data_IF_638221494654
#
_entry.id   IF_638221494654
#
_cell.length_a   1.000
_cell.length_b   1.000
_cell.length_c   1.000
_cell.angle_alpha   90.00
_cell.angle_beta   90.00
_cell.angle_gamma   90.00
#
_symmetry.space_group_name_H-M   'P 1'
#
loop_
_entity.id
_entity.type
_entity.pdbx_description
1 polymer ?
#
# COMPACT_ATOMS: atom_id res chain seq x y z
N UNK A 1 -8.67 -19.19 3.53
CA UNK A 1 -7.98 -20.18 2.77
C UNK A 1 -6.32 -19.85 2.50
N UNK A 2 -6.06 -18.32 3.09
CA UNK A 2 -4.42 -18.74 2.94
C UNK A 2 -3.40 -18.88 4.53
N UNK A 3 -4.02 -19.26 5.51
CA UNK A 3 -3.41 -19.43 6.71
C UNK A 3 -3.25 -21.07 6.49
N UNK A 4 -3.39 -21.58 5.62
CA UNK A 4 -2.21 -23.15 6.25
C UNK A 4 -1.09 -22.80 5.04
N UNK A 5 -0.89 -22.26 4.14
CA UNK A 5 0.01 -22.24 3.20
C UNK A 5 0.78 -21.17 3.95
N UNK A 6 0.61 -19.98 4.66
CA UNK A 6 1.37 -19.61 5.52
C UNK A 6 1.49 -20.26 6.60
N UNK A 7 0.99 -20.96 7.10
CA UNK A 7 1.60 -21.53 8.41
C UNK A 7 2.82 -22.57 7.86
N UNK A 8 2.90 -23.53 6.60
CA UNK A 8 3.61 -24.17 5.90
C UNK A 8 4.87 -23.63 6.21
N UNK A 9 4.99 -21.92 5.41
CA UNK A 9 5.88 -21.07 4.78
C UNK A 9 6.90 -21.08 6.64
N UNK A 10 6.17 -21.00 7.64
CA UNK A 10 7.01 -21.34 9.38
C UNK A 10 6.89 -19.53 9.39
N UNK A 11 5.65 -19.10 9.15
CA UNK A 11 4.69 -17.39 9.61
C UNK A 11 4.13 -18.37 10.89
N UNK A 12 4.18 -17.07 11.93
CA UNK A 12 3.28 -17.08 13.08
C UNK A 12 1.78 -17.51 12.63
N UNK A 13 0.58 -17.90 12.44
CA UNK A 13 -0.26 -17.79 12.38
C UNK A 13 -1.19 -17.11 13.49
N UNK A 14 -0.85 -16.97 14.47
CA UNK A 14 -1.08 -16.74 15.71
C UNK A 14 -1.03 -15.38 16.25
N UNK A 15 0.41 -15.18 15.51
CA UNK A 15 0.35 -13.66 16.17
C UNK A 15 -0.04 -12.62 14.77
N UNK A 16 0.09 -13.21 13.63
CA UNK A 16 -0.91 -13.17 12.66
C UNK A 16 -2.19 -12.55 12.84
N UNK A 17 -3.45 -13.62 13.26
CA UNK A 17 -4.47 -13.32 13.73
C UNK A 17 -4.72 -12.23 15.13
N UNK A 18 -3.88 -12.49 15.90
CA UNK A 18 -4.06 -11.47 17.03
C UNK A 18 -3.98 -9.65 16.43
N UNK A 19 -2.73 -9.86 15.22
CA UNK A 19 -2.67 -8.39 14.60
C UNK A 19 -3.94 -7.99 14.42
N UNK A 20 -4.84 -8.90 13.23
CA UNK A 20 -5.95 -8.63 12.75
C UNK A 20 -7.50 -8.39 13.55
N UNK A 21 -7.11 -8.92 15.00
CA UNK A 21 -8.28 -8.88 16.24
C UNK A 21 -7.80 -7.59 16.79
N UNK A 22 -6.60 -7.16 16.83
CA UNK A 22 -6.20 -5.76 17.45
C UNK A 22 -6.42 -5.02 16.74
N UNK A 23 -6.12 -5.07 15.58
CA UNK A 23 -7.21 -3.83 14.31
C UNK A 23 -8.71 -3.47 14.15
N UNK A 24 -8.95 -5.12 14.41
CA UNK A 24 -10.68 -5.04 14.25
C UNK A 24 -11.21 -4.24 16.16
N UNK A 25 -10.31 -4.21 16.72
CA UNK A 25 -10.92 -3.65 18.17
C UNK A 25 -11.12 -2.28 18.06
N UNK A 26 -9.31 -1.25 17.38
CA UNK A 26 -8.99 -0.23 16.93
C UNK A 26 -10.04 0.28 16.13
N UNK A 27 -10.73 -0.20 14.89
CA UNK A 27 -11.26 0.38 14.33
C UNK A 27 -13.26 -0.20 14.25
N UNK A 28 -13.37 -0.86 15.69
CA UNK A 28 -15.09 -1.09 16.06
C UNK A 28 -15.25 0.02 15.89
N UNK A 29 -14.96 1.07 17.11
CA UNK A 29 -16.09 2.38 17.26
C UNK A 29 -16.11 3.23 15.77
N UNK A 30 -17.28 4.34 15.47
CA UNK A 30 -17.55 4.97 14.66
C UNK A 30 -17.30 6.78 15.22
N UNK A 31 -15.75 6.63 15.25
CA UNK A 31 -14.79 7.11 15.12
C UNK A 31 -14.11 8.05 14.70
N UNK A 32 -13.97 9.34 14.73
CA UNK A 32 -12.93 10.35 14.28
C UNK A 32 -11.41 9.64 14.49
N UNK A 33 -11.35 8.76 15.20
CA UNK A 33 -10.46 8.18 15.63
C UNK A 33 -10.06 7.09 14.86
N UNK A 34 -11.08 6.53 14.44
CA UNK A 34 -11.14 4.96 13.37
C UNK A 34 -10.08 5.05 12.40
N UNK A 35 -9.29 4.49 12.28
CA UNK A 35 -8.17 4.33 10.83
C UNK A 35 -8.19 4.07 9.66
N UNK A 36 -9.85 3.04 9.42
CA UNK A 36 -9.78 2.77 8.55
C UNK A 36 -10.89 3.35 7.98
N UNK A 37 -12.13 3.78 8.59
CA UNK A 37 -12.83 5.03 8.46
C UNK A 37 -11.86 6.38 7.52
N UNK A 38 -11.34 6.87 8.47
CA UNK A 38 -10.48 8.28 8.28
C UNK A 38 -9.70 7.82 6.15
N UNK A 39 -9.13 6.96 6.63
CA UNK A 39 -8.77 6.34 4.90
C UNK A 39 -9.62 6.16 4.22
N UNK A 40 -11.00 5.07 4.32
CA UNK A 40 -11.79 5.62 3.25
C UNK A 40 -12.00 7.09 3.10
N UNK A 41 -12.32 7.38 3.95
CA UNK A 41 -13.08 8.66 3.91
C UNK A 41 -12.32 10.33 3.09
N UNK A 42 -10.92 9.94 3.10
CA UNK A 42 -9.67 10.66 2.92
C UNK A 42 -9.85 10.09 0.88
N UNK A 43 -9.76 8.53 0.93
CA UNK A 43 -9.54 8.57 -0.13
C UNK A 43 -11.00 8.78 -1.17
N UNK A 44 -12.03 8.68 -0.68
CA UNK A 44 -13.37 8.76 -1.39
C UNK A 44 -13.54 10.84 -1.83
N UNK A 45 -12.80 11.33 -0.81
CA UNK A 45 -12.77 13.17 -0.85
C UNK A 45 -11.60 13.41 -2.19
N UNK A 46 -11.05 12.58 -2.42
CA UNK A 46 -9.62 12.66 -3.48
C UNK A 46 -10.59 12.07 -4.61
N UNK A 47 -11.21 10.66 -4.66
CA UNK A 47 -12.30 10.67 -5.87
C UNK A 47 -12.87 11.41 -5.93
N UNK A 48 -13.39 12.44 -5.39
CA UNK A 48 -14.64 13.44 -5.91
C UNK A 48 -14.01 14.83 -6.26
N UNK A 49 -12.56 14.83 -5.86
CA UNK A 49 -11.37 15.67 -6.77
C UNK A 49 -11.15 15.45 -7.69
N UNK A 50 -11.72 14.53 -8.89
CA UNK A 50 -10.78 14.05 -9.85
C UNK A 50 -9.59 13.20 -9.86
N UNK A 51 -9.33 12.53 -7.91
CA UNK A 51 -8.29 11.77 -8.61
C UNK A 51 -8.83 10.40 -8.48
N UNK A 52 -8.48 9.75 -9.87
CA UNK A 52 -9.29 8.45 -10.26
C UNK A 52 -8.82 7.18 -9.82
N UNK A 53 -6.63 7.47 -9.83
CA UNK A 53 -5.83 6.24 -9.51
C UNK A 53 -5.57 6.78 -8.11
N UNK A 54 -5.03 5.31 -7.54
CA UNK A 54 -4.45 5.09 -6.20
C UNK A 54 -2.93 4.25 -6.24
N UNK A 55 -2.17 5.12 -6.25
CA UNK A 55 -0.79 4.17 -5.88
C UNK A 55 -0.44 3.83 -4.97
N UNK A 56 -0.40 2.71 -4.29
CA UNK A 56 0.08 2.40 -2.93
C UNK A 56 1.67 2.10 -3.53
N UNK A 57 2.53 2.27 -2.62
CA UNK A 57 3.80 2.65 -2.87
C UNK A 57 4.30 1.62 -1.82
N UNK A 58 5.52 1.28 -1.70
CA UNK A 58 6.13 0.66 -1.16
C UNK A 58 7.70 0.90 -1.27
N UNK A 59 8.60 0.65 -0.33
CA UNK A 59 10.09 1.03 -0.11
C UNK A 59 10.70 -0.53 0.43
N UNK A 60 10.12 -1.36 0.82
CA UNK A 60 10.32 -3.02 0.96
C UNK A 60 10.29 -3.94 -0.16
N UNK A 61 11.22 -4.49 -0.51
CA UNK A 61 10.42 -5.56 -1.21
C UNK A 61 9.92 -6.90 -0.95
N UNK A 62 9.60 -6.79 0.18
CA UNK A 62 8.41 -8.14 1.02
C UNK A 62 7.23 -7.94 1.02
N UNK A 63 7.12 -6.21 0.66
CA UNK A 63 5.44 -5.99 0.67
C UNK A 63 5.00 -5.93 -1.03
N UNK A 64 5.96 -6.55 -1.86
CA UNK A 64 5.32 -6.70 -3.42
C UNK A 64 4.01 -7.65 -3.56
N UNK A 65 4.10 -8.55 -2.84
CA UNK A 65 2.88 -8.96 -2.80
C UNK A 65 1.34 -9.06 -2.10
N UNK A 66 1.71 -8.07 -1.13
CA UNK A 66 0.81 -7.26 -0.60
C UNK A 66 0.24 -6.32 -1.28
N UNK A 67 1.03 -5.61 -2.21
CA UNK A 67 0.55 -4.49 -2.73
C UNK A 67 -0.15 -5.24 -4.02
N UNK A 68 -0.23 -6.27 -5.01
CA UNK A 68 -0.85 -6.73 -6.01
C UNK A 68 -2.18 -7.70 -4.69
N UNK A 69 -2.13 -8.25 -3.31
CA UNK A 69 -3.24 -8.40 -3.24
C UNK A 69 -4.06 -7.26 -2.79
N UNK A 70 -3.79 -6.07 -2.17
CA UNK A 70 -4.42 -4.54 -2.18
C UNK A 70 -5.15 -4.88 -3.54
N UNK A 71 -4.08 -4.13 -4.77
CA UNK A 71 -5.00 -4.34 -6.10
C UNK A 71 -6.32 -5.67 -6.16
N UNK A 72 -6.22 -6.52 -5.94
CA UNK A 72 -7.30 -7.37 -6.07
C UNK A 72 -8.64 -7.07 -4.62
N UNK A 73 -8.25 -6.65 -3.93
CA UNK A 73 -9.15 -6.21 -3.06
C UNK A 73 -9.85 -4.91 -3.47
N UNK A 74 -9.49 -3.87 -3.63
CA UNK A 74 -9.87 -3.09 -3.90
C UNK A 74 -10.73 -3.24 -5.42
N UNK A 75 -10.05 -3.52 -6.60
CA UNK A 75 -10.50 -3.60 -7.32
C UNK A 75 -11.74 -4.61 -7.73
N UNK A 76 -11.94 -5.50 -7.26
CA UNK A 76 -12.64 -6.16 -6.69
C UNK A 76 -13.97 -5.96 -6.18
N UNK A 77 -13.61 -4.94 -5.32
CA UNK A 77 -14.80 -4.66 -4.36
C UNK A 77 -15.65 -3.32 -5.15
N UNK A 78 -14.64 -2.05 -5.39
CA UNK A 78 -15.29 -1.02 -5.52
C UNK A 78 -15.03 -0.70 -6.95
N UNK A 79 -14.32 -1.49 -7.92
CA UNK A 79 -14.72 -0.76 -9.17
C UNK A 79 -16.03 -1.65 -10.17
N UNK A 80 -16.85 -0.45 -9.89
CA UNK A 80 -18.51 -1.33 -10.02
C UNK A 80 -19.54 -0.04 -10.63
N UNK A 81 -20.49 -0.36 -11.01
CA UNK A 81 -21.47 0.65 -11.27
C UNK A 81 -20.91 2.09 -12.54
N UNK A 82 -19.65 1.56 -12.87
CA UNK A 82 -18.70 2.93 -13.73
C UNK A 82 -18.53 4.02 -12.95
N UNK A 83 -18.00 3.50 -10.86
CA UNK A 83 -17.06 3.91 -10.09
C UNK A 83 -15.99 3.25 -9.99
N UNK A 84 -15.09 3.89 -8.94
CA UNK A 84 -14.31 3.49 -8.31
C UNK A 84 -12.97 4.29 -8.69
N UNK A 85 -11.99 3.82 -7.44
CA UNK A 85 -10.68 4.32 -7.99
C UNK A 85 -9.66 3.51 -8.54
N UNK A 86 -9.27 3.27 -9.65
CA UNK A 86 -8.20 2.62 -9.96
C UNK A 86 -6.77 2.12 -9.39
N UNK A 87 -7.29 0.67 -8.70
CA UNK A 87 -5.74 0.35 -7.37
C UNK A 87 -4.70 0.48 -8.12
N UNK A 88 -3.68 0.82 -8.54
CA UNK A 88 -2.54 0.59 -9.05
C UNK A 88 -0.98 0.31 -7.71
N UNK A 89 0.31 -0.22 -8.10
CA UNK A 89 1.13 -0.01 -7.47
C UNK A 89 2.46 0.26 -8.14
N UNK A 90 3.37 0.33 -7.21
CA UNK A 90 4.94 0.99 -7.41
C UNK A 90 6.09 0.04 -6.50
N UNK A 91 6.92 -0.12 -7.05
CA UNK A 91 8.05 -0.30 -5.80
C UNK A 91 9.19 0.34 -5.93
N UNK A 92 9.15 1.33 -5.20
CA UNK A 92 10.07 2.30 -5.02
C UNK A 92 11.37 1.50 -4.15
N UNK A 93 12.91 2.12 -4.50
CA UNK A 93 12.78 3.13 -5.46
C UNK A 93 13.19 2.56 -7.11
N UNK A 94 12.87 1.26 -7.10
CA UNK A 94 13.36 0.77 -8.77
C UNK A 94 11.97 1.43 -9.96
N UNK A 95 10.88 1.88 -9.00
CA UNK A 95 9.59 2.35 -10.45
C UNK A 95 10.11 3.58 -10.31
N UNK A 96 10.51 4.11 -9.52
CA UNK A 96 11.14 5.64 -10.05
C UNK A 96 11.68 5.97 -10.98
N UNK A 97 12.56 4.64 -11.54
CA UNK A 97 13.22 4.92 -13.32
C UNK A 97 12.04 4.61 -13.95
N UNK A 98 10.71 4.00 -13.85
CA UNK A 98 10.09 3.89 -14.55
C UNK A 98 8.75 4.79 -14.76
N UNK A 99 8.08 5.25 -13.49
CA UNK A 99 6.95 5.84 -12.94
C UNK A 99 7.27 7.20 -12.23
N UNK A 100 8.21 7.61 -12.25
CA UNK A 100 9.10 8.49 -11.29
C UNK A 100 8.37 9.87 -11.99
N UNK A 101 8.81 10.02 -13.48
CA UNK A 101 8.58 10.86 -14.01
C UNK A 101 7.12 11.35 -14.27
N UNK A 102 6.31 10.47 -14.31
CA UNK A 102 4.41 10.37 -14.93
C UNK A 102 4.13 10.94 -13.31
N UNK A 103 4.61 10.46 -12.42
CA UNK A 103 3.72 10.72 -11.28
C UNK A 103 4.26 12.10 -10.96
N UNK A 104 5.78 12.60 -10.83
CA UNK A 104 6.08 14.44 -10.60
C UNK A 104 5.70 14.88 -11.68
N UNK A 105 5.17 15.34 -12.96
CA UNK A 105 5.09 15.62 -14.13
C UNK A 105 4.20 15.68 -15.14
N UNK A 106 3.48 14.29 -14.47
CA UNK A 106 2.15 14.10 -15.78
C UNK A 106 0.64 14.55 -15.41
N UNK A 107 -0.29 13.91 -15.62
CA UNK A 107 -1.69 14.22 -15.37
C UNK A 107 -1.73 13.85 -14.06
N UNK A 108 -2.56 14.78 -13.17
CA UNK A 108 -2.57 15.35 -11.38
C UNK A 108 -4.05 14.43 -11.36
N UNK A 109 -4.50 13.22 -12.12
CA UNK A 109 -5.44 12.40 -11.43
C UNK A 109 -5.47 11.16 -10.56
N UNK A 110 -4.31 10.89 -10.11
CA UNK A 110 -3.72 10.51 -9.42
C UNK A 110 -3.23 10.70 -8.05
N UNK A 111 -3.04 9.68 -6.88
CA UNK A 111 -2.63 9.96 -5.36
C UNK A 111 -2.02 8.43 -5.06
N UNK A 112 -1.10 9.05 -3.76
CA UNK A 112 -0.06 7.88 -3.47
C UNK A 112 -0.72 7.57 -2.15
N UNK A 113 -0.84 5.99 -1.68
CA UNK A 113 -0.53 5.76 -0.22
C UNK A 113 0.69 4.69 -0.29
N UNK A 114 1.14 5.79 1.04
CA UNK A 114 3.04 5.08 1.00
C UNK A 114 3.21 4.50 2.48
N UNK A 115 3.42 2.70 2.45
CA UNK A 115 3.72 2.35 3.34
C UNK A 115 5.05 2.04 3.74
N UNK A 116 5.31 2.28 4.92
CA UNK A 116 6.35 2.75 5.61
C UNK A 116 6.34 2.43 7.07
N UNK A 117 7.80 1.37 6.60
CA UNK A 117 8.20 0.78 7.97
C UNK A 117 9.22 1.42 8.70
N UNK A 118 8.57 1.39 10.07
CA UNK A 118 9.36 2.27 10.87
C UNK A 118 10.52 1.82 11.88
N UNK A 119 10.57 0.82 11.81
CA UNK A 119 11.93 0.28 12.16
C UNK A 119 12.24 -0.93 11.48
N UNK A 120 13.26 -0.89 10.95
CA UNK A 120 13.88 -1.96 9.80
C UNK A 120 14.21 -3.65 11.01
N UNK A 121 13.76 -4.87 10.55
CA UNK A 121 14.05 -6.03 10.88
C UNK A 121 15.32 -6.47 11.27
N UNK A 122 16.36 -5.76 10.64
CA UNK A 122 17.99 -5.77 10.27
C UNK A 122 18.67 -4.73 10.12
N UNK A 123 19.63 -4.09 10.14
CA UNK A 123 20.45 -3.11 9.81
C UNK A 123 21.86 -3.60 9.41
N UNK A 124 22.07 -3.11 8.16
CA UNK A 124 23.65 -2.96 7.34
C UNK A 124 24.18 -1.67 7.34
N UNK A 125 24.76 -1.84 7.67
CA UNK A 125 25.73 -0.50 7.81
C UNK A 125 26.93 -0.42 6.44
N UNK A 126 26.77 0.34 5.45
CA UNK A 126 27.83 1.19 4.20
C UNK A 126 29.03 1.01 4.67
N UNK A 127 29.92 0.47 4.47
CA UNK A 127 30.96 0.37 4.23
C UNK A 127 32.03 1.46 3.52
N UNK A 128 33.61 1.78 4.17
CA UNK A 128 33.99 2.42 2.89
C UNK A 128 34.79 1.83 1.82
N UNK A 129 34.76 2.02 0.70
CA UNK A 129 35.59 1.92 -0.49
C UNK A 129 36.90 2.39 -0.41
N UNK A 130 37.91 1.98 -0.39
CA UNK A 130 39.16 2.64 -0.41
C UNK A 130 39.79 3.52 -1.61
N UNK A 131 38.87 3.15 -2.94
CA UNK A 131 38.99 3.67 -4.45
C UNK A 131 38.39 4.89 -4.51
N UNK A 132 37.04 4.59 -3.57
CA UNK A 132 35.67 5.45 -4.32
C UNK A 132 35.65 5.59 -5.27
N UNK A 133 35.26 4.44 -6.14
CA UNK A 133 35.29 4.50 -8.01
C UNK A 133 33.91 4.68 -8.47
N UNK A 134 32.80 4.60 -7.36
CA UNK A 134 31.45 5.19 -7.66
C UNK A 134 30.79 6.77 -6.91
N UNK A 135 31.96 7.06 -6.32
CA UNK A 135 31.65 8.32 -5.08
C UNK A 135 30.55 8.51 -4.42
N UNK A 136 30.51 7.07 -3.73
CA UNK A 136 29.44 7.18 -2.51
C UNK A 136 30.13 6.55 -1.11
N UNK A 137 31.12 7.23 -1.31
CA UNK A 137 31.87 7.26 0.27
C UNK A 137 30.97 8.20 1.24
N UNK A 138 30.41 8.74 0.96
CA UNK A 138 29.79 9.93 1.64
C UNK A 138 28.78 9.48 2.31
N UNK A 139 28.46 8.15 2.08
CA UNK A 139 27.53 7.37 2.69
C UNK A 139 27.98 6.35 3.94
N UNK A 140 29.05 6.37 3.83
CA UNK A 140 30.28 5.58 4.82
C UNK A 140 29.70 5.68 6.16
N UNK A 141 29.87 4.55 6.93
CA UNK A 141 28.64 4.52 8.47
C UNK A 141 27.60 4.72 8.40
N UNK A 142 26.54 4.80 7.17
CA UNK A 142 24.83 5.15 7.56
C UNK A 142 24.80 3.72 7.26
N UNK A 143 23.50 3.50 7.46
CA UNK A 143 22.73 2.24 7.42
C UNK A 143 22.00 2.51 6.41
N UNK A 144 21.82 1.32 5.64
CA UNK A 144 20.97 1.21 4.24
C UNK A 144 19.45 1.45 4.55
N UNK A 145 19.11 0.85 5.73
CA UNK A 145 17.71 1.51 6.00
C UNK A 145 17.41 2.92 6.16
N UNK A 146 18.41 3.72 6.50
CA UNK A 146 18.51 4.91 6.68
C UNK A 146 18.51 5.54 5.70
N UNK A 147 19.42 5.52 4.28
CA UNK A 147 19.49 5.98 3.20
C UNK A 147 17.94 5.07 2.20
N UNK A 148 17.23 4.10 2.87
CA UNK A 148 16.00 4.27 2.23
C UNK A 148 14.56 4.88 2.85
N UNK A 149 15.01 5.39 4.16
CA UNK A 149 13.94 6.52 4.95
C UNK A 149 14.22 7.57 4.06
N UNK A 150 15.41 8.43 4.05
CA UNK A 150 15.50 9.43 3.39
C UNK A 150 15.09 9.79 2.00
N UNK A 151 15.40 8.52 1.41
CA UNK A 151 14.91 8.64 -0.09
C UNK A 151 13.30 7.98 -0.25
N UNK A 152 12.69 7.71 0.82
CA UNK A 152 11.10 7.70 0.68
C UNK A 152 10.59 9.35 1.00
N UNK A 153 11.30 10.05 2.22
CA UNK A 153 10.79 10.79 2.77
C UNK A 153 11.00 12.44 1.56
N UNK A 154 12.45 12.16 0.72
CA UNK A 154 12.37 13.16 -0.67
C UNK A 154 11.73 12.61 -1.59
N UNK A 155 11.27 11.85 -1.94
CA UNK A 155 10.56 11.68 -3.20
C UNK A 155 8.85 12.25 -2.45
N UNK A 156 8.81 11.68 -1.17
CA UNK A 156 6.99 12.24 -1.18
C UNK A 156 6.73 13.78 -0.85
N UNK A 157 8.14 14.41 -0.65
CA UNK A 157 8.25 15.51 -0.30
C UNK A 157 7.88 16.36 -1.79
N UNK A 158 9.11 15.79 -2.75
CA UNK A 158 8.83 16.13 -4.21
C UNK A 158 7.72 16.11 -4.51
N UNK A 159 7.09 14.69 -4.50
CA UNK A 159 5.72 14.33 -5.46
C UNK A 159 4.30 15.52 -4.28
N UNK A 160 4.58 15.32 -3.38
CA UNK A 160 3.78 16.37 -2.84
C UNK A 160 3.32 18.17 -3.21
N UNK A 161 5.22 18.38 -3.26
CA UNK A 161 5.30 19.69 -4.10
C UNK A 161 4.49 19.66 -4.96
N UNK A 162 4.94 18.78 -5.94
CA UNK A 162 4.02 18.37 -7.75
C UNK A 162 2.81 18.73 -7.44
N UNK A 163 2.14 18.28 -6.35
CA UNK A 163 0.34 18.34 -6.40
C UNK A 163 -0.02 16.89 -6.29
N UNK A 164 0.93 15.88 -6.10
CA UNK A 164 0.21 14.78 -5.62
C UNK A 164 -0.05 14.47 -4.16
N UNK A 165 -1.43 14.61 -3.56
CA UNK A 165 -1.23 13.97 -2.62
C UNK A 165 -1.01 12.88 -2.02
N UNK A 166 -0.53 12.52 -0.85
CA UNK A 166 0.09 11.48 0.04
C UNK A 166 -0.48 11.09 1.16
N UNK A 167 -0.91 10.06 1.13
CA UNK A 167 -1.37 9.01 2.45
C UNK A 167 -0.16 8.55 3.06
N UNK A 168 0.07 8.30 4.12
CA UNK A 168 0.95 7.73 5.00
C UNK A 168 0.46 6.87 6.16
N UNK A 169 1.12 5.64 5.39
CA UNK A 169 0.72 4.43 6.32
C UNK A 169 2.00 3.90 7.14
N UNK A 170 1.78 4.42 8.07
CA UNK A 170 3.24 3.62 9.26
C UNK A 170 3.10 2.46 9.64
N UNK A 171 4.04 1.34 9.05
CA UNK A 171 3.77 0.42 10.17
C UNK A 171 5.16 0.26 11.38
N UNK A 172 5.13 -0.08 12.64
CA UNK A 172 6.24 -0.21 13.49
C UNK A 172 6.73 -0.87 12.66
N UNK A 173 7.23 -2.51 12.31
CA UNK A 173 8.23 -3.02 12.02
C UNK A 173 7.19 -4.54 11.07
N UNK A 174 7.99 -4.67 10.26
CA UNK A 174 7.50 -5.65 9.28
C UNK A 174 7.51 -7.36 10.28
N UNK A 175 6.27 -7.48 11.19
CA UNK A 175 6.53 -8.57 11.70
C UNK A 175 4.62 -9.25 11.26
N UNK A 176 4.52 -10.92 11.70
CA UNK A 176 3.23 -10.99 11.64
C UNK A 176 2.24 -10.94 12.02
N UNK A 177 2.06 -10.20 13.47
CA UNK A 177 1.26 -8.93 13.99
C UNK A 177 1.13 -7.85 13.21
N UNK A 178 1.72 -6.62 12.98
CA UNK A 178 1.71 -5.90 11.95
C UNK A 178 0.88 -6.41 10.97
N UNK A 179 1.49 -7.19 10.06
CA UNK A 179 1.14 -7.63 8.80
C UNK A 179 -0.91 -8.42 8.93
N UNK A 180 -0.86 -8.85 9.48
CA UNK A 180 -2.43 -9.16 10.46
C UNK A 180 -3.22 -7.64 10.48
N UNK A 181 -2.47 -7.15 10.98
CA UNK A 181 -3.01 -5.59 11.54
C UNK A 181 -3.35 -4.79 9.92
N UNK A 182 -2.95 -5.21 9.25
CA UNK A 182 -2.30 -4.12 8.32
C UNK A 182 -3.63 -5.10 7.43
N UNK A 183 -3.66 -6.20 6.92
CA UNK A 183 -4.79 -6.76 6.27
C UNK A 183 -5.84 -6.43 7.02
N UNK A 184 -6.15 -6.52 7.92
CA UNK A 184 -7.66 -6.14 8.36
C UNK A 184 -8.20 -4.56 8.14
N UNK A 185 -7.36 -4.11 8.41
CA UNK A 185 -7.17 -2.54 8.20
C UNK A 185 -7.50 -2.18 6.90
N UNK A 186 -6.69 -2.79 5.91
CA UNK A 186 -7.75 -3.11 4.46
C UNK A 186 -8.78 -3.35 3.82
N UNK A 187 -9.12 -4.61 4.67
CA UNK A 187 -10.45 -4.82 4.40
C UNK A 187 -11.64 -4.50 4.94
N UNK A 188 -11.39 -3.68 6.09
CA UNK A 188 -12.30 -3.01 7.00
C UNK A 188 -12.65 -1.52 6.15
N UNK A 189 -11.28 -1.24 5.82
CA UNK A 189 -11.03 0.54 4.82
C UNK A 189 -11.86 0.03 3.36
N UNK A 190 -11.28 -0.93 3.04
CA UNK A 190 -12.30 -1.24 1.52
C UNK A 190 -13.81 -1.66 1.57
N UNK A 191 -14.26 -2.05 2.72
CA UNK A 191 -15.94 -2.17 2.66
C UNK A 191 -16.58 -0.73 2.94
N UNK A 192 -16.06 0.08 3.93
CA UNK A 192 -16.31 1.22 4.40
C UNK A 192 -16.18 1.93 2.90
N UNK A 193 -15.51 1.80 2.22
CA UNK A 193 -15.06 2.88 0.96
C UNK A 193 -16.27 2.79 -0.16
N UNK A 194 -16.00 1.64 -0.22
CA UNK A 194 -17.15 0.49 -1.27
C UNK A 194 -18.94 1.48 -0.75
N UNK A 195 -19.19 1.26 0.63
CA UNK A 195 -20.48 2.03 0.59
C UNK A 195 -20.23 3.62 0.39
N UNK A 196 -19.60 4.08 0.62
CA UNK A 196 -19.16 5.65 0.65
C UNK A 196 -20.16 6.06 -0.67
N UNK A 197 -18.80 4.90 -1.71
CA UNK A 197 -19.12 4.86 -3.12
C UNK A 197 -20.84 4.73 -3.74
N UNK A 198 -21.36 4.63 -2.53
CA UNK A 198 -22.79 3.46 -3.13
C UNK A 198 -22.71 2.18 -4.12
N UNK A 199 -21.66 1.54 -4.06
CA UNK A 199 -22.03 0.03 -4.54
C UNK A 199 -21.38 -0.74 -3.53
N UNK A 200 -21.88 -2.70 -3.41
CA UNK A 200 -21.80 -3.54 -3.14
C UNK A 200 -20.47 -3.80 -2.50
N UNK A 201 -19.53 -3.81 -1.88
CA UNK A 201 -18.11 -4.40 -1.92
C UNK A 201 -18.15 -5.78 -1.96
N UNK A 202 -19.43 -6.55 -1.70
CA UNK A 202 -19.14 -7.73 -1.38
C UNK A 202 -19.48 -8.92 -2.53
N UNK A 203 -19.63 -8.10 -3.61
CA UNK A 203 -20.35 -9.14 -5.03
C UNK A 203 -19.02 -8.92 -6.42
N UNK A 204 -19.34 -9.37 -7.25
CA UNK A 204 -18.38 -9.33 -8.07
C UNK A 204 -18.94 -9.55 -9.92
N UNK A 205 -20.17 -9.13 -9.90
CA UNK A 205 -20.84 -9.20 -10.93
C UNK A 205 -19.83 -8.84 -12.43
N UNK A 206 -18.81 -7.51 -12.35
CA UNK A 206 -18.34 -8.02 -13.63
C UNK A 206 -17.85 -8.62 -14.13
N UNK A 207 -17.18 -9.71 -13.69
CA UNK A 207 -16.02 -10.79 -13.97
C UNK A 207 -17.25 -12.35 -14.09
N UNK A 208 -18.72 -11.53 -14.10
CA UNK A 208 -19.54 -12.75 -14.92
C UNK A 208 -19.12 -12.89 -16.50
N UNK A 209 -18.64 -11.90 -17.07
CA UNK A 209 -19.13 -11.73 -18.29
C UNK A 209 -18.02 -12.25 -19.32
N UNK A 210 -16.68 -12.08 -19.02
CA UNK A 210 -16.03 -12.51 -19.69
C UNK A 210 -15.46 -14.32 -19.38
N UNK A 211 -16.19 -14.63 -18.13
CA UNK A 211 -16.63 -16.19 -17.48
C UNK A 211 -17.46 -17.00 -18.82
N UNK A 212 -18.62 -16.48 -19.05
CA UNK A 212 -19.51 -16.74 -19.70
C UNK A 212 -18.90 -17.02 -21.32
N UNK A 213 -18.74 -15.87 -21.68
CA UNK A 213 -17.39 -16.01 -23.09
C UNK A 213 -16.67 -17.29 -23.12
N UNK A 214 -15.84 -16.99 -22.19
CA UNK A 214 -15.10 -18.87 -22.03
C UNK A 214 -15.29 -19.60 -22.21
N UNK A 215 -16.45 -19.83 -21.23
CA UNK A 215 -17.31 -21.79 -21.20
C UNK A 215 -18.01 -20.94 -22.81
N UNK A 216 -18.42 -20.25 -23.42
CA UNK A 216 -19.00 -20.28 -25.21
C UNK A 216 -18.23 -20.57 -25.70
N UNK A 217 -16.93 -20.44 -25.82
CA UNK A 217 -15.83 -20.99 -26.53
C UNK A 217 -15.15 -22.23 -26.13
#
# INVERSE_FOLDING_TARGET
VGLLPIALAGIDIKELLSGAENMEQISAELSAGNPAIEYAAIRNALYAKGKKVELLVNYHPKLHYITEWWKQLYGESEGKGHKGIFPAGVDFTTDLHSMGQYIQDGERHLFETVLSIAAPERSLTIGRDGQDLDGLNFLAGKHVDECNKMAELGTRLAHTDGGVPNILIEIPSLNAFHLGALLYFFEKACGISGYVLDVNPFDQEGVEAYKKNMFAL
#
